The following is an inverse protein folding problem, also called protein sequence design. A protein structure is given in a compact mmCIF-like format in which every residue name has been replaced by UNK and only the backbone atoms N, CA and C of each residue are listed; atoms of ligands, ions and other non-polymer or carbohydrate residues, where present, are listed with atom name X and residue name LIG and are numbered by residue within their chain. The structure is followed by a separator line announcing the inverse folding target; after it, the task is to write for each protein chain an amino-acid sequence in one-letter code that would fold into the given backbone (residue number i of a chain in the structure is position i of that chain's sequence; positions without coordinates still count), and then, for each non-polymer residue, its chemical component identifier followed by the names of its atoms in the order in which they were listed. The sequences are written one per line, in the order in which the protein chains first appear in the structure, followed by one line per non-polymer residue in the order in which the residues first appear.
data_IF_730050913299
#
_entry.id   IF_730050913299
#
_cell.length_a   1.000
_cell.length_b   1.000
_cell.length_c   1.000
_cell.angle_alpha   90.00
_cell.angle_beta   90.00
_cell.angle_gamma   90.00
#
_symmetry.space_group_name_H-M   'P 1'
#
loop_
_entity.id
_entity.type
_entity.pdbx_description
1 polymer ?
#
# COMPACT_ATOMS: atom_id res chain seq x y z
N UNK A 1 -11.58 -79.70 6.55
CA UNK A 1 -11.78 -79.21 6.08
C UNK A 1 -12.51 -77.63 7.19
N UNK A 2 -11.19 -76.87 6.66
CA UNK A 2 -11.39 -75.82 7.83
C UNK A 2 -11.12 -74.67 6.64
N UNK A 3 -12.84 -73.62 7.01
CA UNK A 3 -12.87 -72.44 5.81
C UNK A 3 -12.05 -70.98 6.87
N UNK A 4 -10.68 -71.04 6.11
CA UNK A 4 -10.46 -69.34 6.91
C UNK A 4 -10.93 -67.86 6.36
N UNK A 5 -12.43 -67.31 6.69
CA UNK A 5 -12.37 -66.24 6.04
C UNK A 5 -11.93 -65.32 6.51
N UNK A 6 -11.42 -64.38 4.87
CA UNK A 6 -10.44 -63.41 5.37
C UNK A 6 -11.28 -61.98 4.85
N UNK A 7 -11.38 -61.53 6.17
CA UNK A 7 -11.79 -59.99 6.65
C UNK A 7 -11.07 -59.30 5.71
N UNK A 8 -11.98 -58.41 4.83
CA UNK A 8 -11.10 -57.14 4.23
C UNK A 8 -11.46 -56.45 4.96
N UNK A 9 -10.20 -55.73 5.19
CA UNK A 9 -10.64 -53.95 6.09
C UNK A 9 -10.98 -53.20 5.01
N UNK A 10 -12.20 -52.28 4.90
CA UNK A 10 -12.18 -50.96 3.87
C UNK A 10 -11.04 -50.08 5.13
N UNK A 11 -9.95 -49.64 3.63
CA UNK A 11 -9.01 -48.09 3.82
C UNK A 11 -9.83 -46.66 3.73
N UNK A 12 -10.15 -46.55 4.94
CA UNK A 12 -10.69 -45.41 5.20
C UNK A 12 -9.84 -44.39 4.49
N UNK A 13 -10.35 -43.45 3.19
CA UNK A 13 -8.79 -42.12 2.32
C UNK A 13 -10.00 -41.16 3.24
N UNK A 14 -8.86 -40.81 4.76
CA UNK A 14 -9.09 -38.75 4.91
C UNK A 14 -8.76 -38.15 4.26
N UNK A 15 -9.64 -37.52 3.50
CA UNK A 15 -9.32 -36.42 2.84
C UNK A 15 -9.26 -35.85 3.46
N UNK A 16 -7.87 -35.30 3.60
CA UNK A 16 -7.57 -33.54 4.47
C UNK A 16 -7.68 -32.67 3.38
N UNK A 17 -9.04 -32.03 3.77
CA UNK A 17 -9.11 -30.53 2.97
C UNK A 17 -8.29 -29.36 3.62
N UNK A 18 -7.32 -29.10 2.83
CA UNK A 18 -6.49 -27.63 2.93
C UNK A 18 -8.06 -27.10 2.57
N UNK A 19 -8.30 -26.54 3.77
CA UNK A 19 -9.00 -25.02 3.79
C UNK A 19 -8.13 -24.25 3.20
N UNK A 20 -7.64 -23.07 1.77
CA UNK A 20 -6.49 -22.78 1.96
C UNK A 20 -7.89 -20.82 1.79
N UNK A 21 -7.47 -20.60 3.19
CA UNK A 21 -7.82 -19.40 3.56
C UNK A 21 -7.30 -18.14 2.63
N UNK A 22 -8.42 -18.04 1.85
CA UNK A 22 -8.07 -16.74 0.84
C UNK A 22 -7.87 -15.62 1.59
N UNK A 23 -7.24 -15.04 1.45
CA UNK A 23 -6.85 -13.82 2.04
C UNK A 23 -7.62 -12.90 1.05
N UNK A 24 -9.09 -12.40 1.38
CA UNK A 24 -9.62 -11.88 0.62
C UNK A 24 -9.25 -9.95 1.04
N UNK A 25 -7.87 -9.58 0.34
CA UNK A 25 -7.73 -8.29 0.56
C UNK A 25 -8.80 -7.49 -0.50
N UNK A 26 -10.09 -7.15 0.03
CA UNK A 26 -11.27 -6.60 -0.58
C UNK A 26 -12.25 -5.59 0.06
N UNK A 27 -12.83 -5.06 -0.12
CA UNK A 27 -13.85 -3.37 0.13
C UNK A 27 -14.43 -3.92 0.95
N UNK A 28 -14.62 -4.96 1.98
CA UNK A 28 -15.40 -5.70 2.89
C UNK A 28 -14.63 -5.76 4.30
N UNK A 29 -13.28 -5.91 4.38
CA UNK A 29 -12.63 -5.64 5.52
C UNK A 29 -13.18 -4.27 6.35
N UNK A 30 -12.88 -4.74 7.76
CA UNK A 30 -13.29 -3.95 8.95
C UNK A 30 -12.42 -2.51 8.82
N UNK A 31 -12.67 -1.52 8.69
CA UNK A 31 -11.65 -0.36 8.59
C UNK A 31 -11.61 0.18 10.14
N UNK A 32 -10.31 1.24 10.48
CA UNK A 32 -10.15 1.83 11.67
C UNK A 32 -9.96 3.19 11.03
N UNK A 33 -10.45 4.03 12.02
CA UNK A 33 -9.39 5.56 11.18
C UNK A 33 -8.71 6.20 11.95
N UNK A 34 -7.62 6.36 10.75
CA UNK A 34 -6.36 6.77 11.33
C UNK A 34 -6.34 8.28 11.14
N UNK A 35 -5.86 9.25 12.15
CA UNK A 35 -5.61 9.91 12.25
C UNK A 35 -4.06 10.70 12.11
N UNK A 36 -3.89 12.12 11.28
CA UNK A 36 -2.66 11.92 10.71
C UNK A 36 -2.37 13.88 10.96
N UNK A 37 -3.01 14.10 11.91
CA UNK A 37 -3.03 15.90 12.34
C UNK A 37 -3.46 16.90 10.93
N UNK A 38 -4.49 17.01 11.21
CA UNK A 38 -5.03 17.79 10.22
C UNK A 38 -5.75 17.25 8.92
N UNK A 39 -5.19 16.07 8.62
CA UNK A 39 -6.02 14.71 8.16
C UNK A 39 -5.99 13.60 8.53
N UNK A 40 -7.68 12.87 8.23
CA UNK A 40 -7.83 11.44 8.61
C UNK A 40 -8.36 10.89 7.62
N UNK A 41 -8.30 9.25 7.52
CA UNK A 41 -9.02 8.74 6.42
C UNK A 41 -9.49 7.47 7.44
N UNK A 42 -10.07 6.25 6.46
CA UNK A 42 -10.16 5.19 6.59
C UNK A 42 -8.71 4.07 6.05
N UNK A 43 -8.71 2.92 7.00
CA UNK A 43 -7.85 1.88 6.65
C UNK A 43 -8.43 0.61 6.89
N UNK A 44 -7.88 -0.38 6.25
CA UNK A 44 -7.85 -1.88 6.76
C UNK A 44 -7.50 -2.29 8.48
N UNK A 45 -8.11 -2.86 8.93
CA UNK A 45 -8.10 -2.60 10.29
C UNK A 45 -6.23 -3.98 10.13
N UNK A 46 -6.27 -4.56 9.04
CA UNK A 46 -5.47 -5.42 8.55
C UNK A 46 -3.90 -4.62 8.72
N UNK A 47 -4.05 -3.66 8.40
CA UNK A 47 -2.55 -2.59 8.05
C UNK A 47 -2.31 -2.37 9.09
N UNK A 48 -1.00 -2.38 9.86
CA UNK A 48 -0.57 -2.20 10.98
C UNK A 48 0.41 -1.34 11.64
N UNK A 49 -0.07 -0.05 12.17
CA UNK A 49 0.34 1.38 12.83
C UNK A 49 1.95 0.71 12.97
N UNK A 50 2.97 1.47 12.51
CA UNK A 50 4.26 1.43 12.91
C UNK A 50 4.69 2.71 13.21
N UNK A 51 6.51 2.77 14.19
CA UNK A 51 6.71 4.19 14.51
C UNK A 51 7.06 4.83 13.52
N UNK A 52 6.89 6.08 14.07
CA UNK A 52 7.21 7.07 12.74
C UNK A 52 8.92 7.20 13.07
N UNK A 53 9.68 7.58 12.46
CA UNK A 53 11.32 8.11 12.55
C UNK A 53 11.14 9.37 12.10
N UNK A 54 10.34 10.22 11.95
CA UNK A 54 10.57 11.47 11.41
C UNK A 54 9.37 12.52 11.76
N UNK A 55 9.51 13.89 12.14
CA UNK A 55 8.43 14.59 12.13
C UNK A 55 7.25 14.95 11.29
N UNK A 56 8.34 15.09 9.90
CA UNK A 56 7.53 14.84 8.60
C UNK A 56 6.41 13.71 8.35
N UNK A 57 6.70 12.83 9.37
CA UNK A 57 5.74 11.46 8.94
C UNK A 57 5.03 11.55 10.10
N UNK A 58 3.49 11.62 9.48
CA UNK A 58 2.38 11.88 10.64
C UNK A 58 1.81 10.56 10.79
N UNK A 59 2.31 9.53 9.88
CA UNK A 59 1.57 7.86 10.10
C UNK A 59 2.22 7.17 9.35
N UNK A 60 2.31 5.90 9.78
CA UNK A 60 2.88 4.92 8.71
C UNK A 60 2.24 3.33 9.23
N UNK A 61 2.03 2.99 8.17
CA UNK A 61 1.27 1.25 8.01
C UNK A 61 1.87 0.59 7.50
N UNK A 62 2.18 -0.78 8.31
CA UNK A 62 2.72 -1.51 7.48
C UNK A 62 1.58 -3.02 7.09
N UNK A 63 1.64 -3.14 5.59
CA UNK A 63 0.56 -3.89 4.99
C UNK A 63 2.09 -5.33 4.58
N UNK A 64 1.44 -6.88 5.22
CA UNK A 64 1.74 -7.58 4.99
C UNK A 64 1.52 -8.46 3.42
N UNK A 65 2.48 -9.06 2.66
CA UNK A 65 2.20 -9.47 1.84
C UNK A 65 1.70 -10.37 1.37
N UNK A 66 0.92 -10.41 -0.17
CA UNK A 66 0.61 -11.47 -0.47
C UNK A 66 1.32 -12.47 -0.77
N UNK A 67 0.84 -13.90 -0.83
CA UNK A 67 1.90 -14.91 -0.47
C UNK A 67 2.79 -15.03 -2.64
N UNK A 68 3.98 -15.20 -1.55
CA UNK A 68 5.16 -15.72 -2.87
C UNK A 68 5.53 -13.72 -2.81
N UNK A 69 5.12 -12.87 -2.18
CA UNK A 69 6.04 -11.64 -2.18
C UNK A 69 6.96 -11.26 -1.24
N UNK A 70 8.10 -10.84 -0.87
CA UNK A 70 9.18 -11.39 -0.38
C UNK A 70 9.38 -10.06 1.28
N UNK A 71 8.76 -9.38 0.97
CA UNK A 71 8.87 -7.71 1.86
C UNK A 71 7.68 -6.96 2.30
N UNK A 72 6.93 -6.40 3.45
CA UNK A 72 5.84 -5.79 3.06
C UNK A 72 5.60 -4.57 2.34
N UNK A 73 4.28 -3.88 1.96
CA UNK A 73 3.90 -2.46 1.84
C UNK A 73 4.16 -2.23 2.58
N UNK A 74 4.37 -0.45 2.55
CA UNK A 74 4.80 0.22 3.57
C UNK A 74 3.86 1.70 2.96
N UNK A 75 2.55 2.18 3.83
CA UNK A 75 2.50 3.49 3.46
C UNK A 75 3.18 4.51 4.83
N UNK A 76 2.93 5.52 4.20
CA UNK A 76 3.74 6.87 4.81
C UNK A 76 3.10 8.11 4.69
N UNK A 77 2.37 8.49 5.61
CA UNK A 77 1.36 9.82 5.78
C UNK A 77 2.38 11.00 5.90
N UNK A 78 2.66 11.97 4.61
CA UNK A 78 3.74 13.05 4.99
C UNK A 78 2.66 14.30 5.25
N UNK A 79 3.31 15.22 5.88
CA UNK A 79 2.56 16.32 5.73
C UNK A 79 3.53 17.48 5.59
N UNK A 80 3.79 18.58 5.06
CA UNK A 80 4.37 19.32 4.45
C UNK A 80 3.70 21.33 4.56
N UNK A 81 4.01 21.81 5.68
CA UNK A 81 4.18 22.99 6.12
C UNK A 81 4.11 24.12 4.96
N UNK A 82 3.69 24.87 4.39
CA UNK A 82 3.76 25.82 3.47
C UNK A 82 3.85 24.84 1.79
N UNK A 83 3.00 23.78 1.98
CA UNK A 83 2.78 23.04 0.74
C UNK A 83 3.93 22.18 0.46
N UNK A 84 3.82 21.40 -0.88
CA UNK A 84 4.63 20.38 -1.07
C UNK A 84 5.10 20.20 -2.46
N UNK A 85 5.10 21.81 -3.38
CA UNK A 85 5.19 21.85 -4.60
C UNK A 85 4.45 21.65 -5.36
N UNK A 86 4.88 21.78 -6.57
CA UNK A 86 3.78 21.56 -7.92
C UNK A 86 3.36 20.07 -8.15
N UNK A 87 1.89 19.44 -8.25
CA UNK A 87 2.03 18.01 -8.81
C UNK A 87 3.13 17.74 -9.90
N UNK A 88 3.47 18.25 -10.89
CA UNK A 88 4.60 17.85 -11.82
C UNK A 88 6.02 17.53 -10.89
N UNK A 89 6.36 18.60 -10.50
CA UNK A 89 7.56 18.73 -9.81
C UNK A 89 7.63 16.85 -9.04
N UNK A 90 6.40 16.68 -8.33
CA UNK A 90 6.61 15.67 -7.43
C UNK A 90 6.35 14.31 -8.20
N UNK A 91 5.65 14.39 -9.67
CA UNK A 91 5.35 13.12 -10.68
C UNK A 91 7.18 13.16 -11.12
N UNK A 92 7.51 14.08 -11.66
CA UNK A 92 9.46 14.13 -12.10
C UNK A 92 9.97 13.71 -11.80
N UNK A 93 10.00 14.00 -10.13
CA UNK A 93 11.05 13.11 -8.63
C UNK A 93 10.88 11.97 -8.35
N UNK A 94 9.22 11.17 -8.79
CA UNK A 94 8.87 9.80 -8.75
C UNK A 94 9.18 9.42 -9.67
N UNK A 95 9.06 9.17 -10.83
CA UNK A 95 9.15 9.05 -12.05
C UNK A 95 10.46 8.75 -11.76
N UNK A 96 11.66 9.39 -11.41
CA UNK A 96 13.23 9.57 -11.71
C UNK A 96 13.82 8.48 -11.00
N UNK A 97 12.34 7.99 -9.84
CA UNK A 97 13.16 7.11 -8.68
C UNK A 97 12.98 5.39 -9.08
N UNK A 98 12.44 5.44 -10.14
CA UNK A 98 11.77 4.47 -10.47
C UNK A 98 12.57 3.92 -12.01
N UNK A 99 12.87 2.74 -12.57
CA UNK A 99 13.18 1.96 -13.58
C UNK A 99 12.66 0.63 -14.35
N UNK A 100 12.06 0.99 -15.53
CA UNK A 100 11.68 -0.12 -16.15
C UNK A 100 12.68 -1.35 -16.69
N UNK A 101 11.89 -2.32 -17.43
CA UNK A 101 13.23 -3.30 -17.75
C UNK A 101 14.20 -3.30 -18.43
N UNK A 102 14.18 -1.48 -19.56
CA UNK A 102 14.86 -1.18 -20.52
C UNK A 102 16.38 0.20 -19.48
N UNK A 103 15.82 0.03 -18.06
CA UNK A 103 16.34 1.17 -17.60
C UNK A 103 15.67 2.66 -17.81
N UNK A 104 15.01 2.57 -18.33
CA UNK A 104 14.35 4.13 -18.20
C UNK A 104 13.28 4.67 -17.18
N UNK A 105 13.30 5.69 -17.32
CA UNK A 105 11.89 6.04 -16.45
C UNK A 105 10.76 5.93 -16.76
N UNK A 106 9.82 4.76 -16.27
CA UNK A 106 8.54 4.20 -16.73
C UNK A 106 7.51 4.84 -16.57
N UNK A 107 6.59 5.04 -17.43
CA UNK A 107 4.94 5.88 -17.07
C UNK A 107 4.72 6.00 -15.55
N UNK A 108 4.41 6.80 -15.82
CA UNK A 108 3.87 7.53 -14.33
C UNK A 108 2.17 8.37 -14.88
N UNK A 109 1.47 7.52 -13.65
CA UNK A 109 0.13 7.50 -14.18
C UNK A 109 -0.38 8.51 -13.08
N UNK A 110 -1.22 9.34 -13.19
CA UNK A 110 -2.10 10.59 -12.43
C UNK A 110 -3.38 10.92 -13.37
N UNK A 111 -4.54 10.81 -11.68
CA UNK A 111 -5.32 11.58 -12.08
C UNK A 111 -6.24 12.14 -10.95
N UNK A 112 -6.66 12.87 -11.09
CA UNK A 112 -7.91 14.03 -9.50
C UNK A 112 -8.85 12.96 -9.51
N UNK A 113 -8.75 12.20 -8.11
CA UNK A 113 -10.49 12.03 -7.50
C UNK A 113 -10.78 12.45 -6.27
N UNK A 114 -11.88 12.16 -5.92
CA UNK A 114 -12.75 12.85 -4.86
C UNK A 114 -12.24 12.11 -3.74
N UNK A 115 -11.66 12.59 -2.55
CA UNK A 115 -11.82 12.49 -0.95
C UNK A 115 -13.23 13.10 -0.51
N UNK A 116 -13.51 12.60 0.90
CA UNK A 116 -14.72 12.77 1.06
C UNK A 116 -15.69 14.69 1.30
N UNK A 117 -14.20 15.65 1.38
CA UNK A 117 -14.24 17.01 1.31
C UNK A 117 -12.86 17.24 0.79
N UNK A 118 -12.64 17.11 0.11
CA UNK A 118 -11.06 17.38 -0.72
C UNK A 118 -10.90 16.67 -2.06
N UNK A 119 -10.25 17.23 -3.04
CA UNK A 119 -9.91 16.54 -4.67
C UNK A 119 -8.22 16.44 -3.97
N UNK A 120 -7.77 15.26 -4.73
CA UNK A 120 -6.97 13.89 -4.68
C UNK A 120 -6.62 13.78 -5.87
N UNK A 121 -4.89 14.34 -5.94
CA UNK A 121 -4.38 13.54 -7.07
C UNK A 121 -3.60 11.93 -6.89
N UNK A 122 -4.37 11.13 -7.30
CA UNK A 122 -3.69 9.45 -6.85
C UNK A 122 -3.13 9.13 -8.43
N UNK A 123 -1.59 8.83 -7.86
CA UNK A 123 -0.58 8.76 -8.80
C UNK A 123 0.07 7.55 -8.53
N UNK A 124 0.42 6.77 -9.59
CA UNK A 124 0.51 5.18 -10.35
C UNK A 124 1.80 4.94 -10.81
N UNK A 125 2.82 4.55 -10.21
CA UNK A 125 4.15 3.98 -11.04
C UNK A 125 4.53 2.50 -10.59
N UNK A 126 5.52 1.55 -11.51
CA UNK A 126 5.94 0.74 -11.28
C UNK A 126 7.32 0.20 -11.85
N UNK A 127 7.98 -0.48 -11.15
CA UNK A 127 9.76 -1.05 -11.90
C UNK A 127 10.26 -1.06 -10.86
N UNK A 128 11.73 -1.13 -11.09
CA UNK A 128 13.45 -1.14 -10.22
C UNK A 128 12.55 0.14 -9.43
N UNK A 129 12.51 0.05 -7.96
CA UNK A 129 12.31 1.20 -7.10
C UNK A 129 14.32 1.68 -6.78
N UNK A 130 13.81 2.62 -6.81
CA UNK A 130 15.52 3.30 -6.32
C UNK A 130 15.51 4.68 -5.64
N UNK A 131 15.10 4.56 -4.34
CA UNK A 131 14.60 6.16 -3.87
C UNK A 131 15.99 6.87 -3.57
N UNK A 132 15.19 8.18 -3.55
CA UNK A 132 16.11 9.22 -3.73
C UNK A 132 16.79 9.45 -2.08
N UNK A 133 17.53 9.97 -1.48
CA UNK A 133 18.09 10.43 -0.60
C UNK A 133 17.32 11.57 -0.28
N UNK A 134 16.80 11.50 1.63
CA UNK A 134 16.36 12.62 1.89
C UNK A 134 17.11 13.39 3.03
N UNK A 135 17.25 14.26 3.06
CA UNK A 135 18.54 14.66 4.10
C UNK A 135 17.78 14.57 5.56
N UNK A 136 18.34 13.82 6.67
CA UNK A 136 18.02 13.50 7.87
C UNK A 136 16.79 12.88 7.99
N UNK A 137 16.60 11.31 6.64
CA UNK A 137 15.99 10.38 6.82
C UNK A 137 17.01 9.17 6.48
N UNK A 138 16.24 8.35 7.17
CA UNK A 138 17.42 6.70 6.48
C UNK A 138 17.04 6.23 5.47
N UNK A 139 17.98 6.04 4.75
CA UNK A 139 17.70 5.60 3.36
C UNK A 139 16.46 4.05 3.19
N UNK A 140 15.86 5.05 2.40
CA UNK A 140 14.84 3.84 1.60
C UNK A 140 15.70 2.50 1.13
N UNK A 141 15.61 1.17 1.30
CA UNK A 141 15.95 -0.21 0.48
C UNK A 141 15.58 -0.09 -1.15
N UNK A 142 16.32 0.03 -2.31
CA UNK A 142 16.33 -0.38 -2.95
C UNK A 142 14.97 -2.00 -3.41
N UNK A 143 14.15 -1.48 -4.09
CA UNK A 143 12.97 -3.01 -4.42
C UNK A 143 13.58 -3.07 -5.79
N UNK A 144 13.27 -4.51 -6.49
CA UNK A 144 12.88 -5.11 -8.01
C UNK A 144 11.14 -5.67 -7.41
N UNK A 145 10.79 -5.38 -8.52
CA UNK A 145 9.10 -4.91 -8.88
C UNK A 145 8.55 -5.06 -8.21
N UNK A 146 8.64 -3.37 -7.50
CA UNK A 146 7.91 -2.68 -6.77
C UNK A 146 6.81 -1.66 -7.58
N UNK A 147 5.61 -1.17 -6.94
CA UNK A 147 4.98 0.07 -7.04
C UNK A 147 4.47 0.88 -5.86
N UNK A 148 4.39 1.71 -6.24
CA UNK A 148 4.33 3.07 -6.04
C UNK A 148 2.68 3.42 -6.56
N UNK A 149 1.97 4.24 -4.96
CA UNK A 149 0.83 4.46 -5.13
C UNK A 149 1.09 5.81 -4.38
N UNK A 150 0.62 7.26 -4.89
CA UNK A 150 0.39 8.36 -4.08
C UNK A 150 -1.20 8.68 -3.79
N UNK A 151 -1.72 9.39 -3.01
CA UNK A 151 -2.39 10.56 -3.00
C UNK A 151 -1.57 11.75 -2.52
N UNK A 152 -1.91 12.87 -3.15
CA UNK A 152 -1.31 14.12 -2.99
C UNK A 152 -2.95 14.89 -2.58
N UNK A 153 -2.70 15.33 -1.49
CA UNK A 153 -3.99 16.27 -1.00
C UNK A 153 -3.29 17.63 -0.71
N UNK A 154 -3.78 18.56 -1.47
CA UNK A 154 -3.19 20.18 -1.57
C UNK A 154 -4.50 20.22 -0.50
N UNK A 155 -3.30 21.40 0.65
CA UNK A 155 -4.33 22.20 1.71
C UNK A 155 -4.00 23.70 1.46
N UNK A 156 -4.20 24.95 1.32
CA UNK A 156 -3.48 25.94 1.58
C UNK A 156 -2.56 26.43 2.58
N UNK A 157 -2.61 25.66 3.49
CA UNK A 157 -1.66 25.43 4.98
C UNK A 157 -0.72 24.07 4.89
N UNK A 158 -1.28 23.16 4.40
CA UNK A 158 0.08 21.48 4.36
C UNK A 158 -0.36 21.52 3.47
N UNK A 159 0.45 20.48 1.80
CA UNK A 159 0.56 19.41 1.79
C UNK A 159 0.91 17.72 2.35
N UNK A 160 -0.44 17.28 2.10
CA UNK A 160 -0.16 15.93 2.38
C UNK A 160 0.46 15.16 1.17
N UNK A 161 1.03 13.98 1.55
CA UNK A 161 1.15 13.07 0.27
C UNK A 161 1.21 11.37 1.17
N UNK A 162 -0.05 10.75 0.94
CA UNK A 162 -0.14 9.39 1.45
C UNK A 162 0.50 8.75 0.69
N UNK A 163 1.98 7.96 0.75
CA UNK A 163 2.90 7.78 -0.11
C UNK A 163 2.81 6.00 0.25
N UNK A 164 2.70 4.96 -0.76
CA UNK A 164 2.46 3.39 -0.41
C UNK A 164 3.37 2.78 -1.82
N UNK A 165 4.34 2.37 -0.81
CA UNK A 165 5.18 1.31 -1.82
C UNK A 165 5.16 -0.75 -1.04
N UNK A 166 5.61 -1.17 -1.76
CA UNK A 166 5.63 -2.18 -1.88
C UNK A 166 5.84 -3.39 -3.19
N UNK A 167 5.94 -4.69 -2.98
CA UNK A 167 5.93 -5.46 -4.14
C UNK A 167 4.79 -5.10 -5.40
N UNK A 168 5.20 -5.03 -6.19
CA UNK A 168 4.07 -5.16 -7.69
C UNK A 168 2.84 -6.11 -7.39
N UNK A 169 3.03 -6.97 -6.80
CA UNK A 169 1.48 -8.18 -6.70
C UNK A 169 1.22 -8.04 -5.57
N UNK A 170 1.31 -7.33 -4.62
CA UNK A 170 0.96 -6.87 -3.35
C UNK A 170 0.22 -5.63 -3.80
N UNK A 171 0.82 -4.86 -4.28
CA UNK A 171 0.34 -3.25 -4.39
C UNK A 171 -0.79 -3.57 -5.47
N UNK A 172 -0.82 -4.36 -6.60
CA UNK A 172 -1.74 -4.38 -7.26
C UNK A 172 -2.78 -4.43 -6.31
N UNK A 173 -2.83 -6.00 -5.70
CA UNK A 173 -3.99 -6.51 -4.77
C UNK A 173 -4.58 -5.26 -3.71
N UNK A 174 -4.02 -4.12 -3.51
CA UNK A 174 -3.66 -3.74 -2.64
C UNK A 174 -4.73 -2.09 -3.29
N UNK A 175 -4.96 -2.07 -4.50
CA UNK A 175 -5.30 -0.87 -5.31
C UNK A 175 -6.55 -0.41 -4.45
N UNK A 176 -7.80 -1.45 -4.87
CA UNK A 176 -8.94 -1.45 -4.22
C UNK A 176 -8.93 -1.29 -2.92
N UNK A 177 -8.24 -1.05 -1.81
CA UNK A 177 -8.31 -0.77 -0.72
C UNK A 177 -7.61 1.23 -0.49
N UNK A 178 -6.31 1.04 -1.20
CA UNK A 178 -6.30 2.48 -1.37
C UNK A 178 -6.76 3.26 -1.98
N UNK A 179 -7.83 2.98 -3.41
CA UNK A 179 -8.67 3.58 -4.01
C UNK A 179 -10.04 3.77 -2.35
N UNK A 180 -10.70 3.39 -1.89
CA UNK A 180 -11.18 3.17 -0.77
C UNK A 180 -11.06 4.38 0.55
N UNK A 181 -9.81 4.09 0.64
CA UNK A 181 -9.05 5.21 1.42
C UNK A 181 -8.98 6.29 0.69
N UNK A 182 -8.66 6.94 -0.07
CA UNK A 182 -9.04 8.03 -0.89
C UNK A 182 -10.35 8.54 -0.51
N UNK A 183 -11.16 7.53 -1.12
CA UNK A 183 -12.52 8.06 -1.06
C UNK A 183 -12.79 8.49 0.45
N UNK A 184 -12.39 8.06 1.56
CA UNK A 184 -12.72 8.36 3.10
C UNK A 184 -11.54 9.76 3.40
N UNK A 185 -10.54 10.07 2.88
CA UNK A 185 -9.81 11.10 3.30
C UNK A 185 -10.38 12.94 3.15
N UNK A 186 -10.33 12.91 3.94
CA UNK A 186 -11.20 14.18 5.43
C UNK A 186 -10.33 15.02 5.57
N UNK A 187 -9.93 16.33 4.94
CA UNK A 187 -9.16 17.17 5.69
C UNK A 187 -10.01 18.20 6.85
N UNK A 188 -9.42 18.30 7.91
CA UNK A 188 -9.95 18.85 9.15
C UNK A 188 -9.52 20.51 8.90
N UNK A 189 -10.95 21.14 9.35
CA UNK A 189 -10.45 22.60 9.38
C UNK A 189 -10.10 22.63 10.73
N UNK A 190 -9.49 23.70 10.42
CA UNK A 190 -8.85 24.32 11.92
C UNK A 190 -9.39 25.53 12.60
#
# INVERSE_FOLDING_TARGET
MSNMSTVRRPWIRALAGAAALALVLGADEPTKTVDAGGLSFKAPESWKAVPTSSPMRRAQLKVEPVPGDEYPALLVVYAFPGGAGSVEANLTRWQGQFKDADGKPPKIESKTVKGKNTEVTRVETAGHYKPGAIPGMAPEPERQNARMLVAIVPTDKVGYFLKMVGPDKTMTALKPSFDALISSLEVKEE
#
